data_IF_528673942539
#
_entry.id   IF_528673942539
#
_cell.length_a   1.000
_cell.length_b   1.000
_cell.length_c   1.000
_cell.angle_alpha   90.00
_cell.angle_beta   90.00
_cell.angle_gamma   90.00
#
_symmetry.space_group_name_H-M   'P 1'
#
loop_
_entity.id
_entity.type
_entity.pdbx_description
1 polymer ?
#
# COMPACT_ATOMS: atom_id res chain seq x y z
N UNK A 1 19.86 6.16 -15.54
CA UNK A 1 19.16 6.17 -15.34
C UNK A 1 18.95 5.83 -14.38
N UNK A 2 19.01 6.40 -13.72
CA UNK A 2 18.79 6.39 -13.33
C UNK A 2 19.11 6.30 -12.50
N UNK A 3 18.79 6.06 -12.28
CA UNK A 3 18.10 5.23 -11.81
C UNK A 3 17.89 5.69 -10.21
N UNK A 4 17.05 5.01 -9.89
CA UNK A 4 16.84 4.98 -8.80
C UNK A 4 17.59 4.96 -7.90
N UNK A 5 17.97 5.40 -7.05
CA UNK A 5 18.43 4.84 -6.41
C UNK A 5 17.68 3.86 -5.65
N UNK A 6 18.50 3.11 -5.57
CA UNK A 6 18.18 1.36 -5.27
C UNK A 6 17.49 1.70 -3.81
N UNK A 7 17.33 2.51 -3.14
CA UNK A 7 16.52 2.52 -2.00
C UNK A 7 15.17 3.14 -2.38
N UNK A 8 14.64 3.65 -3.50
CA UNK A 8 13.44 4.29 -3.74
C UNK A 8 12.56 3.50 -4.87
N UNK A 9 12.13 2.26 -4.69
CA UNK A 9 11.37 1.87 -5.97
C UNK A 9 9.95 2.37 -5.41
N UNK A 10 9.94 3.04 -6.96
CA UNK A 10 8.08 3.25 -6.64
C UNK A 10 7.68 2.63 -7.61
N UNK A 11 6.55 1.73 -7.43
CA UNK A 11 6.20 0.01 -8.01
C UNK A 11 4.14 0.73 -8.10
N UNK A 12 3.42 -0.35 -8.61
CA UNK A 12 2.39 -0.12 -8.26
C UNK A 12 1.51 -0.90 -6.90
N UNK A 13 0.37 -1.14 -6.84
CA UNK A 13 0.07 -1.95 -5.61
C UNK A 13 -0.59 -3.49 -6.47
N UNK A 14 -0.20 -3.45 -7.32
CA UNK A 14 -0.14 -4.91 -7.96
C UNK A 14 1.23 -6.10 -7.65
N UNK A 15 2.55 -5.28 -7.28
CA UNK A 15 4.06 -5.23 -7.00
C UNK A 15 3.74 -5.74 -5.59
N UNK A 16 3.16 -5.81 -4.55
CA UNK A 16 2.96 -5.91 -3.67
C UNK A 16 1.87 -6.62 -3.35
N UNK A 17 1.63 -6.99 -4.30
CA UNK A 17 -0.01 -8.34 -3.93
C UNK A 17 -0.02 -9.65 -3.22
N UNK A 18 1.46 -9.90 -2.93
CA UNK A 18 2.03 -11.20 -1.95
C UNK A 18 1.76 -10.62 -0.94
N UNK A 19 2.21 -9.80 -0.27
CA UNK A 19 2.38 -9.10 0.81
C UNK A 19 0.85 -8.67 1.60
N UNK A 20 0.02 -8.30 0.32
CA UNK A 20 -0.88 -7.32 0.80
C UNK A 20 -2.05 -9.40 1.23
N UNK A 21 -2.04 -9.81 -0.04
CA UNK A 21 -2.06 -11.14 0.45
C UNK A 21 -2.33 -11.52 1.39
N UNK A 22 -1.06 -11.65 1.85
CA UNK A 22 -0.46 -12.25 3.55
C UNK A 22 -1.12 -11.83 4.49
N UNK A 23 -1.40 -10.36 4.44
CA UNK A 23 -2.00 -9.72 5.31
C UNK A 23 -3.59 -9.95 5.68
N UNK A 24 -3.79 -9.59 4.37
CA UNK A 24 -5.53 -9.51 4.44
C UNK A 24 -5.99 -10.81 4.40
N UNK A 25 -5.22 -11.79 3.86
CA UNK A 25 -5.98 -13.44 3.65
C UNK A 25 -6.47 -13.38 2.42
N UNK A 26 -6.54 -12.09 1.51
CA UNK A 26 -7.62 -12.36 0.03
C UNK A 26 -6.48 -11.80 -1.01
N UNK A 27 -6.85 -11.79 -1.84
CA UNK A 27 -6.47 -10.84 -3.19
C UNK A 27 -6.87 -8.92 -2.87
N UNK A 28 -6.24 -8.41 -2.40
CA UNK A 28 -6.36 -7.04 -2.40
C UNK A 28 -6.34 -5.85 -3.37
N UNK A 29 -5.96 -6.49 -4.45
CA UNK A 29 -5.50 -5.55 -5.53
C UNK A 29 -6.82 -4.97 -6.78
N UNK A 30 -7.85 -5.58 -6.42
CA UNK A 30 -9.48 -5.11 -6.82
C UNK A 30 -10.11 -4.76 -6.10
N UNK A 31 -9.63 -4.40 -4.96
CA UNK A 31 -10.48 -3.61 -3.90
C UNK A 31 -10.29 -2.11 -3.95
N UNK A 32 -11.34 -1.52 -4.31
CA UNK A 32 -11.39 0.04 -4.21
C UNK A 32 -11.11 0.77 -2.84
N UNK A 33 -10.13 1.56 -2.97
CA UNK A 33 -9.85 2.49 -1.87
C UNK A 33 -9.85 3.98 -2.64
N UNK A 34 -11.09 4.71 -1.38
CA UNK A 34 -10.81 5.85 -1.62
C UNK A 34 -9.82 7.03 -0.70
N UNK A 35 -9.24 8.15 -1.53
CA UNK A 35 -8.11 8.68 -0.64
C UNK A 35 -8.84 9.85 -0.02
N UNK A 36 -8.61 9.70 1.41
CA UNK A 36 -8.85 10.69 2.45
C UNK A 36 -9.57 12.84 2.39
N UNK A 37 -7.87 12.50 1.01
CA UNK A 37 -7.18 13.90 1.29
C UNK A 37 -8.15 14.58 -0.35
N UNK A 38 -8.11 13.97 -1.13
CA UNK A 38 -8.65 14.25 -2.33
C UNK A 38 -9.82 13.22 -2.94
N UNK A 39 -9.68 12.77 -2.65
CA UNK A 39 -11.29 11.82 -2.96
C UNK A 39 -11.26 11.40 -4.04
N UNK A 40 -10.14 10.79 -4.30
CA UNK A 40 -9.96 9.67 -5.83
C UNK A 40 -9.80 8.19 -5.42
N UNK A 41 -11.00 7.72 -5.90
CA UNK A 41 -10.89 6.17 -6.00
C UNK A 41 -10.27 5.74 -7.32
N UNK A 42 -9.41 4.44 -6.27
CA UNK A 42 -9.21 3.96 -7.36
C UNK A 42 -8.60 2.11 -6.89
N UNK A 43 -8.55 1.67 -7.65
CA UNK A 43 -8.08 0.02 -6.86
C UNK A 43 -6.82 0.03 -6.27
N UNK A 44 -6.58 -0.90 -5.27
CA UNK A 44 -5.22 -1.21 -4.36
C UNK A 44 -4.12 -1.25 -5.27
N UNK A 45 -4.27 -2.26 -6.27
CA UNK A 45 -3.37 -2.59 -7.38
C UNK A 45 -3.16 -1.10 -8.39
N UNK A 46 -3.28 0.23 -8.02
CA UNK A 46 -3.62 0.89 -9.05
C UNK A 46 -2.71 1.74 -8.36
N UNK A 47 -2.36 1.98 -6.75
CA UNK A 47 -1.74 3.07 -6.02
C UNK A 47 -0.08 2.88 -6.26
N UNK A 48 0.71 3.94 -5.90
CA UNK A 48 2.03 4.22 -6.31
C UNK A 48 2.30 3.18 -4.71
N UNK A 49 2.87 2.15 -5.05
CA UNK A 49 3.96 1.71 -3.86
C UNK A 49 5.17 1.80 -3.78
N UNK A 50 5.32 2.36 -2.76
CA UNK A 50 7.25 2.75 -2.21
C UNK A 50 7.29 1.82 -1.26
N UNK A 51 8.35 0.96 -1.97
CA UNK A 51 9.17 -0.20 -1.33
C UNK A 51 10.45 0.22 -1.04
N UNK A 52 10.08 -0.37 0.64
CA UNK A 52 11.64 0.37 0.71
C UNK A 52 11.61 -0.03 2.65
N UNK A 53 12.46 -1.70 2.51
CA UNK A 53 12.17 -2.44 3.80
C UNK A 53 12.79 -1.78 4.80
N UNK A 54 12.32 -1.95 6.02
CA UNK A 54 10.96 -3.30 6.42
C UNK A 54 9.72 -2.45 5.95
N UNK A 55 9.10 -1.57 5.42
CA UNK A 55 7.89 -0.91 5.03
C UNK A 55 7.73 -0.94 3.42
N UNK A 56 6.02 -0.72 3.59
CA UNK A 56 6.04 -0.41 2.11
C UNK A 56 4.52 0.56 2.69
N UNK A 57 4.40 1.53 1.38
CA UNK A 57 3.60 2.53 1.59
C UNK A 57 3.01 2.67 0.42
N UNK A 58 1.69 2.59 0.26
CA UNK A 58 1.03 2.97 -0.55
C UNK A 58 0.39 4.45 -0.50
N UNK A 59 0.17 4.92 -1.77
CA UNK A 59 -0.26 6.23 -1.96
C UNK A 59 -0.83 6.61 -3.25
N UNK A 60 -1.57 8.06 -2.61
CA UNK A 60 -2.82 7.89 -3.96
C UNK A 60 -1.87 8.80 -5.16
N UNK A 61 -2.34 8.25 -5.94
CA UNK A 61 -2.01 8.80 -7.69
C UNK A 61 -2.41 9.61 -7.53
N UNK A 62 -3.04 10.54 -7.68
CA UNK A 62 -3.25 11.85 -7.90
C UNK A 62 -2.69 13.03 -6.59
N UNK A 63 -2.61 13.04 -5.99
CA UNK A 63 -1.97 13.89 -4.50
C UNK A 63 -1.18 13.26 -3.58
N UNK A 64 -0.92 12.23 -3.68
CA UNK A 64 0.60 11.30 -3.18
C UNK A 64 -0.04 11.07 -1.53
N UNK A 65 -1.04 11.60 -1.14
CA UNK A 65 -1.40 11.12 0.22
C UNK A 65 -0.99 9.47 0.72
N UNK A 66 -0.28 9.68 1.70
CA UNK A 66 -0.64 8.04 2.16
C UNK A 66 -1.42 7.18 2.21
N UNK A 67 -1.72 6.55 1.55
CA UNK A 67 -3.29 5.72 1.94
C UNK A 67 -3.13 4.66 2.88
N UNK A 68 -1.59 3.40 2.67
CA UNK A 68 -1.79 2.61 3.99
C UNK A 68 -0.17 2.53 3.94
N UNK A 69 0.22 2.22 4.91
CA UNK A 69 1.35 2.00 5.32
C UNK A 69 1.70 1.08 6.28
N UNK A 70 2.39 0.07 5.60
CA UNK A 70 3.20 -1.40 6.39
C UNK A 70 4.64 -1.94 6.73
N UNK A 71 4.43 -2.19 8.05
CA UNK A 71 5.78 -2.20 8.29
C UNK A 71 5.70 -4.12 8.81
N UNK A 72 6.95 -4.41 7.89
CA UNK A 72 6.80 -6.00 8.67
C UNK A 72 7.80 -5.69 9.63
N UNK A 73 8.19 -6.73 10.90
CA UNK A 73 9.53 -7.05 11.11
C UNK A 73 9.50 -8.55 11.53
N UNK A 74 10.51 -8.88 11.86
CA UNK A 74 10.58 -10.55 12.41
C UNK A 74 8.88 -10.52 13.04
N UNK A 75 8.94 -10.10 14.00
CA UNK A 75 7.85 -10.26 14.90
C UNK A 75 6.31 -9.58 14.82
N UNK A 76 6.18 -8.59 14.23
CA UNK A 76 4.91 -8.12 13.88
C UNK A 76 4.72 -7.56 12.93
N UNK A 77 3.70 -7.19 12.27
CA UNK A 77 3.19 -6.63 11.20
C UNK A 77 2.27 -5.67 11.62
N UNK A 78 2.48 -4.02 11.17
CA UNK A 78 1.75 -3.28 11.58
C UNK A 78 1.60 -2.78 10.03
N UNK A 79 -0.28 -2.41 10.13
CA UNK A 79 -0.96 -1.66 8.96
C UNK A 79 -1.50 -0.67 9.52
N UNK A 80 -1.25 0.56 9.17
CA UNK A 80 -1.91 1.85 8.91
C UNK A 80 -3.01 2.18 7.80
N UNK A 81 -3.95 2.05 8.33
CA UNK A 81 -5.03 2.44 7.22
C UNK A 81 -5.29 4.04 6.69
N UNK A 82 -5.29 4.38 6.05
CA UNK A 82 -5.56 5.83 6.01
C UNK A 82 -6.48 6.16 5.02
N UNK A 83 -7.26 5.26 4.10
CA UNK A 83 -7.88 5.45 3.27
C UNK A 83 -9.24 5.86 3.46
N UNK A 84 -9.86 6.23 2.65
CA UNK A 84 -11.14 5.73 3.71
C UNK A 84 -11.90 4.46 2.84
N UNK A 85 -12.56 3.96 3.13
CA UNK A 85 -13.67 2.68 1.90
C UNK A 85 -12.62 1.17 2.14
N UNK A 86 -11.04 1.57 2.39
CA UNK A 86 -10.48 0.05 2.66
C UNK A 86 -10.68 -0.40 3.83
N UNK A 87 -10.75 -1.55 3.54
CA UNK A 87 -10.85 -2.37 5.23
C UNK A 87 -9.92 -2.37 5.71
N UNK A 88 -9.74 -2.36 7.15
CA UNK A 88 -8.48 -2.16 7.97
C UNK A 88 -8.37 -3.92 8.33
N UNK A 89 -6.58 -4.28 8.38
CA UNK A 89 -6.22 -5.50 8.30
C UNK A 89 -7.14 -6.30 9.60
N UNK A 90 -7.23 -7.67 9.11
CA UNK A 90 -7.80 -8.25 10.25
C UNK A 90 -7.01 -8.33 11.40
N UNK A 91 -7.49 -8.37 12.29
CA UNK A 91 -6.78 -8.50 13.74
C UNK A 91 -6.21 -10.43 13.71
N UNK A 92 -4.71 -10.21 13.74
CA UNK A 92 -3.92 -11.35 14.25
C UNK A 92 -3.45 -11.80 15.26
#
# INVERSE_FOLDING_TARGET
MTEAKGDDLVLDGNAVAGTLAEIYGDDMTTVLAECANCGKVDHVGGLLAYVRAPGIVLRCTACQTVMVRIVQTPNRTFVDVRAKRMPAAPKT
#
